data_IF_078997300474
#
_entry.id   IF_078997300474
#
_cell.length_a   1.000
_cell.length_b   1.000
_cell.length_c   1.000
_cell.angle_alpha   90.00
_cell.angle_beta   90.00
_cell.angle_gamma   90.00
#
_symmetry.space_group_name_H-M   'P 1'
#
loop_
_entity.id
_entity.type
_entity.pdbx_description
1 polymer ?
#
# COMPACT_ATOMS: atom_id res chain seq x y z
N UNK A 1 -3.58 2.46 7.46
CA UNK A 1 -4.41 2.91 6.10
C UNK A 1 -3.38 3.22 5.00
N UNK A 2 -3.40 3.31 3.93
CA UNK A 2 -2.82 4.00 2.96
C UNK A 2 -3.87 5.23 2.45
N UNK A 3 -3.33 6.45 2.24
CA UNK A 3 -4.10 7.03 2.19
C UNK A 3 -4.65 7.54 0.72
N UNK A 4 -5.78 7.52 0.76
CA UNK A 4 -6.76 7.43 -0.78
C UNK A 4 -6.86 8.39 -0.68
N UNK A 5 -7.46 9.09 -2.29
CA UNK A 5 -8.64 10.22 -2.96
C UNK A 5 -9.41 10.72 -2.08
N UNK A 6 -10.09 9.71 -1.47
CA UNK A 6 -11.00 9.81 -0.25
C UNK A 6 -10.67 10.59 0.65
N UNK A 7 -9.64 9.63 1.60
CA UNK A 7 -9.02 10.14 2.36
C UNK A 7 -8.04 11.51 2.39
N UNK A 8 -7.87 11.87 1.08
CA UNK A 8 -7.18 13.23 1.00
C UNK A 8 -8.28 14.00 0.75
N UNK A 9 -9.18 14.30 0.42
CA UNK A 9 -10.61 15.36 0.85
C UNK A 9 -11.04 15.18 2.00
N UNK A 10 -10.52 14.40 2.85
CA UNK A 10 -11.18 14.51 4.45
C UNK A 10 -10.03 15.27 5.32
N UNK A 11 -9.18 15.37 5.05
CA UNK A 11 -7.88 16.27 5.03
C UNK A 11 -8.29 17.63 5.42
N UNK A 12 -7.87 18.72 6.49
CA UNK A 12 -8.72 19.68 7.07
C UNK A 12 -8.47 20.71 5.72
N UNK A 13 -7.50 20.67 5.52
CA UNK A 13 -6.73 21.38 4.34
C UNK A 13 -7.41 21.19 2.57
N UNK A 14 -8.06 20.08 2.90
CA UNK A 14 -8.60 19.68 1.48
C UNK A 14 -9.70 19.84 1.46
N UNK A 15 -10.41 19.86 2.35
CA UNK A 15 -11.66 19.69 2.84
C UNK A 15 -12.39 21.15 2.51
N UNK A 16 -11.37 22.09 3.05
CA UNK A 16 -11.96 23.67 2.42
C UNK A 16 -11.39 23.78 1.16
N UNK A 17 -10.84 23.12 0.71
CA UNK A 17 -9.81 23.98 -0.98
C UNK A 17 -10.04 23.07 -1.53
N UNK A 18 -10.46 21.49 -1.52
CA UNK A 18 -10.37 20.92 -2.87
C UNK A 18 -11.66 20.37 -3.49
N UNK A 19 -12.04 20.15 -4.36
CA UNK A 19 -13.28 19.68 -4.77
C UNK A 19 -12.95 18.80 -6.15
N UNK A 20 -13.88 17.29 -5.73
CA UNK A 20 -13.60 16.34 -6.87
C UNK A 20 -14.47 16.63 -7.98
N UNK A 21 -14.21 16.56 -9.28
CA UNK A 21 -14.34 16.95 -10.50
C UNK A 21 -14.93 15.54 -11.17
N UNK A 22 -14.34 14.39 -11.05
CA UNK A 22 -14.32 13.29 -11.85
C UNK A 22 -15.17 12.28 -10.84
N UNK A 23 -16.10 11.42 -11.03
CA UNK A 23 -16.83 10.60 -10.47
C UNK A 23 -16.16 9.17 -10.16
N UNK A 24 -14.32 8.90 -10.75
CA UNK A 24 -14.01 7.57 -10.86
C UNK A 24 -13.46 7.15 -9.62
N UNK A 25 -12.50 6.19 -9.23
CA UNK A 25 -12.50 5.43 -8.00
C UNK A 25 -11.74 6.22 -7.31
N UNK A 26 -12.52 6.57 -6.02
CA UNK A 26 -11.93 7.21 -4.35
C UNK A 26 -11.11 6.42 -3.48
N UNK A 27 -10.91 5.61 -4.19
CA UNK A 27 -9.79 4.59 -3.74
C UNK A 27 -8.75 4.20 -3.84
N UNK A 28 -8.23 4.96 -5.15
CA UNK A 28 -6.59 4.76 -5.35
C UNK A 28 -5.88 5.45 -4.29
N UNK A 29 -4.96 4.89 -4.07
CA UNK A 29 -3.70 5.29 -3.28
C UNK A 29 -3.28 6.49 -3.85
N UNK A 30 -2.22 7.02 -2.85
CA UNK A 30 -1.34 8.44 -2.94
C UNK A 30 -0.28 8.08 -2.16
N UNK A 31 0.57 7.76 -2.77
CA UNK A 31 2.10 7.75 -2.38
C UNK A 31 2.81 8.48 -2.17
N UNK A 32 3.16 9.29 -3.35
CA UNK A 32 3.50 10.69 -3.00
C UNK A 32 2.95 11.87 -4.13
N UNK A 33 3.59 13.44 -3.51
CA UNK A 33 3.17 14.54 -4.02
C UNK A 33 3.74 15.13 -4.77
N UNK A 34 3.68 15.73 -5.67
CA UNK A 34 4.61 16.88 -6.91
C UNK A 34 3.92 17.99 -7.36
N UNK A 35 4.78 18.94 -7.53
CA UNK A 35 4.47 20.23 -8.06
C UNK A 35 4.95 19.58 -10.01
N UNK A 36 3.81 20.48 -10.59
CA UNK A 36 4.08 20.14 -12.10
C UNK A 36 3.78 21.57 -12.83
N UNK A 37 5.28 22.43 -13.17
CA UNK A 37 4.92 23.95 -13.12
C UNK A 37 5.47 24.03 -14.81
N UNK A 38 6.34 22.72 -14.94
CA UNK A 38 7.50 23.27 -16.55
C UNK A 38 6.35 22.75 -17.41
N UNK A 39 6.68 23.53 -18.34
CA UNK A 39 6.36 23.32 -20.25
C UNK A 39 6.71 22.15 -21.03
N UNK A 40 8.27 21.72 -20.56
CA UNK A 40 8.60 20.35 -20.91
C UNK A 40 8.49 19.22 -19.85
N UNK A 41 7.43 18.92 -19.61
CA UNK A 41 7.39 17.99 -18.34
C UNK A 41 7.92 16.38 -19.05
N UNK A 42 8.27 15.66 -18.30
CA UNK A 42 8.78 14.45 -18.78
C UNK A 42 8.53 13.72 -17.89
N UNK A 43 7.17 12.27 -18.24
CA UNK A 43 6.39 11.90 -17.60
C UNK A 43 6.84 10.47 -17.07
N UNK A 44 8.66 10.44 -17.70
CA UNK A 44 9.14 9.14 -17.53
C UNK A 44 9.21 9.36 -16.09
N UNK A 45 9.87 10.17 -16.01
CA UNK A 45 10.10 10.41 -14.01
C UNK A 45 8.48 10.34 -13.30
N UNK A 46 7.68 10.28 -13.25
CA UNK A 46 6.68 9.47 -12.34
C UNK A 46 6.44 8.65 -12.12
N UNK A 47 6.27 8.00 -11.09
CA UNK A 47 5.98 6.55 -10.26
C UNK A 47 4.40 6.71 -10.45
N UNK A 48 3.77 5.46 -10.26
CA UNK A 48 2.55 5.61 -10.08
C UNK A 48 1.85 5.89 -9.10
N UNK A 49 0.57 5.69 -9.07
CA UNK A 49 0.10 6.33 -7.45
C UNK A 49 0.51 8.09 -6.97
N UNK A 50 0.91 8.82 -7.71
CA UNK A 50 0.84 10.09 -7.80
C UNK A 50 -0.11 11.04 -6.91
N UNK A 51 -0.03 11.87 -6.47
CA UNK A 51 -0.71 13.53 -6.59
C UNK A 51 -0.19 14.24 -7.23
N UNK A 52 -0.56 14.90 -8.47
CA UNK A 52 0.22 15.97 -8.80
C UNK A 52 -0.71 17.27 -8.50
N UNK A 53 0.17 18.39 -8.40
CA UNK A 53 -0.65 19.40 -8.37
C UNK A 53 0.22 20.61 -8.98
N UNK A 54 -0.96 21.21 -9.88
CA UNK A 54 -0.82 22.43 -10.67
C UNK A 54 -1.20 23.11 -11.39
N UNK A 55 -0.68 24.39 -11.26
CA UNK A 55 -1.79 25.91 -12.09
C UNK A 55 -2.00 25.33 -13.12
N UNK A 56 -1.15 24.85 -14.33
CA UNK A 56 -1.32 24.73 -15.73
C UNK A 56 -0.74 25.91 -16.39
N UNK A 57 0.18 26.64 -15.76
CA UNK A 57 0.82 27.79 -16.05
C UNK A 57 1.29 27.93 -17.44
N UNK A 58 1.68 27.07 -17.82
CA UNK A 58 3.05 26.84 -18.87
C UNK A 58 1.76 26.49 -20.27
N UNK A 59 0.29 25.97 -19.81
CA UNK A 59 -0.40 25.26 -20.91
C UNK A 59 -1.71 25.92 -20.94
N UNK A 60 -2.17 27.23 -20.04
CA UNK A 60 -3.44 27.86 -20.23
C UNK A 60 -3.87 28.21 -21.28
N UNK A 61 -3.24 28.56 -22.23
CA UNK A 61 -3.31 29.59 -23.40
C UNK A 61 -4.60 28.78 -24.81
N UNK A 62 -4.11 27.25 -24.29
CA UNK A 62 -5.18 26.27 -25.12
C UNK A 62 -5.82 24.97 -24.20
N UNK A 63 -7.00 24.92 -24.38
CA UNK A 63 -7.70 23.61 -24.06
C UNK A 63 -7.18 22.43 -24.95
N UNK A 64 -6.64 22.14 -25.74
CA UNK A 64 -6.39 20.86 -26.61
C UNK A 64 -4.74 21.37 -25.44
N UNK A 65 -3.81 22.16 -25.02
CA UNK A 65 -2.38 21.99 -24.64
C UNK A 65 -2.53 21.06 -22.99
N UNK A 66 -3.85 22.02 -22.63
CA UNK A 66 -4.61 21.19 -21.21
C UNK A 66 -4.59 19.75 -21.21
N UNK A 67 -5.33 19.31 -22.01
CA UNK A 67 -5.93 18.02 -22.56
C UNK A 67 -4.73 17.26 -22.81
N UNK A 68 -4.16 17.74 -23.36
CA UNK A 68 -2.99 17.23 -23.71
C UNK A 68 -2.10 16.38 -22.48
N UNK A 69 -1.61 17.65 -21.81
CA UNK A 69 -0.67 17.16 -20.27
C UNK A 69 -1.80 16.16 -19.41
N UNK A 70 -2.82 16.46 -19.22
CA UNK A 70 -4.20 15.89 -18.63
C UNK A 70 -3.50 14.15 -19.07
N UNK A 71 -3.93 14.08 -20.25
CA UNK A 71 -3.82 12.88 -21.26
C UNK A 71 -2.22 12.34 -20.66
N UNK A 72 -1.17 12.78 -20.98
CA UNK A 72 0.23 12.20 -20.86
C UNK A 72 0.34 11.45 -18.78
N UNK A 73 -0.27 12.70 -18.04
CA UNK A 73 -0.55 12.74 -16.80
C UNK A 73 -1.12 11.51 -16.72
N UNK A 74 -2.19 11.36 -17.34
CA UNK A 74 -3.48 10.00 -16.71
C UNK A 74 -2.85 8.43 -17.01
N UNK A 75 -1.93 8.77 -18.69
CA UNK A 75 -0.97 7.38 -19.47
C UNK A 75 0.10 7.52 -17.95
N UNK A 76 1.01 8.39 -17.52
CA UNK A 76 1.99 7.63 -16.18
C UNK A 76 0.94 7.24 -14.74
N UNK A 77 -0.22 6.90 -14.85
CA UNK A 77 -0.83 6.31 -13.77
C UNK A 77 -0.82 7.10 -12.39
N UNK A 78 -0.77 8.71 -12.59
CA UNK A 78 -0.87 9.15 -11.58
C UNK A 78 -2.62 8.85 -10.97
N UNK A 79 -2.19 9.13 -9.71
CA UNK A 79 -3.79 8.99 -8.37
C UNK A 79 -4.41 9.62 -8.96
N UNK A 80 -3.97 11.03 -9.04
CA UNK A 80 -4.86 12.34 -8.98
C UNK A 80 -4.37 13.44 -9.57
N UNK A 81 -4.98 14.80 -10.19
CA UNK A 81 -4.04 16.11 -10.55
C UNK A 81 -5.22 16.96 -9.66
N UNK A 82 -4.22 17.69 -9.16
CA UNK A 82 -4.75 18.72 -8.87
C UNK A 82 -4.68 19.85 -9.02
N UNK A 83 -5.61 20.54 -10.20
CA UNK A 83 -5.67 21.54 -10.98
C UNK A 83 -6.24 22.64 -9.79
N UNK A 84 -4.99 23.92 -9.83
CA UNK A 84 -5.70 24.94 -9.07
C UNK A 84 -5.91 26.10 -9.86
N UNK A 85 -7.74 26.71 -9.43
CA UNK A 85 -8.40 27.48 -10.56
C UNK A 85 -7.77 29.07 -9.90
N UNK A 86 -7.86 30.10 -10.90
CA UNK A 86 -8.18 31.27 -10.37
C UNK A 86 -7.18 32.49 -11.14
N UNK A 87 -5.74 31.73 -10.98
CA UNK A 87 -4.89 32.76 -11.81
C UNK A 87 -4.97 32.21 -13.23
N UNK A 88 -4.65 31.23 -13.79
CA UNK A 88 -4.75 30.91 -15.20
C UNK A 88 -5.89 30.04 -15.39
N UNK A 89 -6.50 29.12 -14.94
CA UNK A 89 -7.60 28.67 -15.00
C UNK A 89 -8.71 28.86 -14.52
N UNK A 90 -9.95 29.23 -14.75
CA UNK A 90 -10.66 30.17 -13.69
C UNK A 90 -12.03 28.15 -14.00
N UNK A 91 -11.81 27.38 -14.58
CA UNK A 91 -12.41 26.32 -14.57
C UNK A 91 -11.83 25.14 -15.30
N UNK A 92 -12.48 23.88 -15.11
CA UNK A 92 -11.94 23.08 -15.38
C UNK A 92 -12.79 22.68 -16.70
N UNK A 93 -12.59 22.49 -17.84
CA UNK A 93 -13.73 21.96 -19.35
C UNK A 93 -14.02 20.19 -18.76
N UNK A 94 -15.21 20.08 -19.29
CA UNK A 94 -15.63 18.69 -19.24
C UNK A 94 -14.84 17.68 -20.06
N UNK A 95 -14.32 18.38 -21.01
CA UNK A 95 -13.10 17.29 -22.01
C UNK A 95 -12.46 16.87 -21.47
N UNK A 96 -11.71 17.42 -20.05
CA UNK A 96 -10.39 17.47 -19.34
C UNK A 96 -11.20 16.80 -18.42
N UNK A 97 -12.09 16.57 -17.82
CA UNK A 97 -12.61 15.35 -16.69
C UNK A 97 -12.73 14.81 -17.51
N UNK A 98 -13.58 14.27 -18.57
CA UNK A 98 -13.64 12.79 -19.41
C UNK A 98 -12.61 11.93 -19.81
N UNK A 99 -11.37 12.96 -20.32
CA UNK A 99 -10.16 12.26 -20.46
C UNK A 99 -9.42 11.40 -19.25
N UNK A 100 -9.32 12.49 -18.16
CA UNK A 100 -9.31 11.59 -16.98
C UNK A 100 -9.40 10.59 -16.43
N UNK A 101 -11.06 10.77 -16.62
CA UNK A 101 -11.88 9.78 -16.47
C UNK A 101 -11.31 8.50 -16.80
N UNK A 102 -11.44 8.48 -18.68
CA UNK A 102 -11.08 7.35 -19.27
C UNK A 102 -9.54 6.33 -18.74
N UNK A 103 -9.29 7.09 -17.88
CA UNK A 103 -7.72 6.32 -17.89
C UNK A 103 -7.60 6.28 -16.10
N UNK A 104 -8.88 5.98 -15.51
CA UNK A 104 -9.07 6.97 -13.86
C UNK A 104 -8.22 7.10 -12.66
N UNK A 105 -8.36 8.37 -13.52
CA UNK A 105 -7.57 9.25 -12.77
C UNK A 105 -8.34 10.42 -12.64
N UNK A 106 -8.66 10.58 -11.28
CA UNK A 106 -8.94 12.21 -10.81
C UNK A 106 -8.74 13.48 -10.83
N UNK A 107 -10.16 13.80 -11.13
CA UNK A 107 -9.06 15.35 -11.25
C UNK A 107 -9.67 16.22 -10.30
N UNK A 108 -8.90 16.93 -9.05
CA UNK A 108 -9.66 17.78 -8.26
C UNK A 108 -9.26 19.46 -8.65
N UNK A 109 -10.10 20.14 -8.37
CA UNK A 109 -10.18 21.46 -8.73
C UNK A 109 -10.05 22.07 -7.03
N UNK A 110 -8.95 23.03 -7.03
CA UNK A 110 -7.97 23.07 -6.09
C UNK A 110 -8.51 24.93 -5.86
N UNK A 111 -8.44 25.44 -4.81
CA UNK A 111 -9.05 27.17 -4.93
C UNK A 111 -7.77 27.58 -5.12
N UNK A 112 -8.05 29.23 -5.24
CA UNK A 112 -6.82 29.92 -5.39
C UNK A 112 -6.59 29.82 -4.25
N UNK A 113 -6.95 29.97 -3.08
CA UNK A 113 -6.05 30.12 -1.45
C UNK A 113 -5.49 29.17 -1.05
N UNK A 114 -5.34 27.46 -2.16
CA UNK A 114 -4.36 26.67 -1.35
C UNK A 114 -3.19 27.20 -1.89
N UNK A 115 -2.36 26.85 -0.40
CA UNK A 115 -1.16 26.98 -0.88
C UNK A 115 -0.34 25.65 -1.24
N UNK A 116 0.56 25.03 -1.97
CA UNK A 116 1.01 24.22 -2.74
C UNK A 116 1.86 23.65 -1.39
N UNK A 117 2.66 24.08 -1.03
CA UNK A 117 3.57 24.21 0.22
C UNK A 117 2.84 23.36 1.46
N UNK A 118 1.95 23.67 1.81
CA UNK A 118 0.90 23.43 3.10
C UNK A 118 0.34 22.11 2.52
N UNK A 119 -0.31 22.04 1.29
CA UNK A 119 -1.02 20.66 0.61
C UNK A 119 0.10 19.99 0.98
N UNK A 120 0.96 20.17 0.05
CA UNK A 120 2.58 18.74 0.35
C UNK A 120 2.61 18.24 1.84
N UNK A 121 3.15 19.67 2.67
CA UNK A 121 3.30 19.24 3.97
C UNK A 121 1.87 18.08 4.48
N UNK A 122 1.01 19.07 4.45
CA UNK A 122 -0.26 17.71 4.69
C UNK A 122 -0.17 16.65 4.87
N UNK A 123 -0.05 16.13 3.31
CA UNK A 123 -0.02 14.36 2.33
C UNK A 123 1.08 14.28 3.00
N UNK A 124 2.54 14.98 2.51
CA UNK A 124 3.96 13.78 3.49
C UNK A 124 3.54 13.70 4.74
N UNK A 125 3.16 14.52 5.14
CA UNK A 125 2.97 14.14 7.17
C UNK A 125 2.22 13.24 7.60
N UNK A 126 0.54 12.85 6.47
CA UNK A 126 -0.40 11.90 6.68
C UNK A 126 0.50 10.51 6.30
N UNK A 127 0.93 10.61 5.26
CA UNK A 127 1.86 9.25 4.66
C UNK A 127 3.12 8.91 5.44
N UNK A 128 3.63 9.58 5.83
CA UNK A 128 4.95 9.69 7.24
C UNK A 128 4.47 8.77 8.67
N UNK A 129 3.22 9.93 8.75
CA UNK A 129 2.74 9.08 10.00
C UNK A 129 2.28 7.92 10.11
N UNK A 130 1.49 7.06 8.74
CA UNK A 130 0.93 6.35 8.58
C UNK A 130 2.17 4.99 8.56
N UNK A 131 3.62 4.92 7.89
CA UNK A 131 4.73 4.37 7.95
C UNK A 131 5.28 4.41 9.34
N UNK A 132 5.29 5.02 10.20
CA UNK A 132 5.79 5.53 11.30
C UNK A 132 4.62 4.12 11.99
N UNK A 133 3.53 4.48 12.02
CA UNK A 133 2.54 3.39 13.04
C UNK A 133 2.52 1.81 12.84
N UNK A 134 2.79 1.54 10.91
CA UNK A 134 3.44 0.32 10.67
C UNK A 134 4.29 -0.14 11.48
N UNK A 135 5.54 0.45 11.44
CA UNK A 135 6.79 0.13 11.97
C UNK A 135 7.12 0.48 13.22
N UNK A 136 6.15 1.23 14.54
CA UNK A 136 6.00 1.08 15.60
C UNK A 136 4.92 -0.54 16.22
N UNK A 137 3.93 -0.55 15.48
CA UNK A 137 3.28 -1.94 15.63
C UNK A 137 4.25 -3.24 15.01
N UNK A 138 5.32 -3.14 14.48
CA UNK A 138 6.45 -4.24 14.25
C UNK A 138 7.57 -4.49 15.04
N UNK A 139 7.55 -2.95 15.32
CA UNK A 139 8.45 -3.16 16.99
C UNK A 139 7.91 -3.73 17.91
N UNK A 140 6.62 -3.14 18.63
CA UNK A 140 6.27 -3.64 19.28
C UNK A 140 5.90 -5.10 19.83
N UNK A 141 5.55 -5.73 18.49
CA UNK A 141 5.24 -6.82 18.38
C UNK A 141 6.12 -7.74 18.63
N UNK A 142 7.75 -7.72 17.87
CA UNK A 142 8.70 -7.50 18.15
C UNK A 142 8.98 -8.43 19.98
N UNK A 143 9.22 -6.78 20.23
CA UNK A 143 9.42 -6.13 21.99
C UNK A 143 8.72 -7.74 22.64
N UNK A 144 7.70 -7.75 22.36
CA UNK A 144 6.62 -8.30 23.18
C UNK A 144 6.64 -10.36 22.85
N UNK A 145 7.26 -10.62 21.15
CA UNK A 145 7.74 -12.06 21.37
C UNK A 145 9.08 -12.44 22.11
N UNK A 146 9.93 -11.30 21.99
CA UNK A 146 11.20 -11.58 22.79
C UNK A 146 10.73 -11.87 24.24
N UNK A 147 10.31 -10.84 25.04
CA UNK A 147 9.19 -11.10 26.12
C UNK A 147 9.37 -12.23 26.69
N UNK A 148 8.11 -12.69 25.20
CA UNK A 148 7.27 -14.04 25.79
C UNK A 148 9.08 -15.23 25.71
N UNK A 149 9.66 -14.86 24.67
CA UNK A 149 11.22 -16.06 24.55
C UNK A 149 11.89 -16.40 25.75
N UNK A 150 11.96 -15.15 26.39
CA UNK A 150 12.67 -15.10 27.73
C UNK A 150 12.06 -15.57 28.99
N UNK A 151 10.81 -15.62 28.99
CA UNK A 151 10.15 -16.02 29.56
C UNK A 151 9.71 -17.95 29.80
N UNK A 152 10.52 -17.98 28.92
CA UNK A 152 10.28 -19.41 28.28
C UNK A 152 8.92 -20.17 28.03
N UNK A 153 8.28 -18.92 27.78
CA UNK A 153 7.06 -19.74 27.08
C UNK A 153 6.84 -20.55 25.99
N UNK A 154 6.25 -21.51 26.29
CA UNK A 154 5.98 -22.71 25.18
C UNK A 154 5.61 -22.58 23.88
N UNK A 155 5.60 -23.26 22.49
CA UNK A 155 5.54 -22.84 21.66
C UNK A 155 4.20 -22.77 21.30
N UNK A 156 3.17 -23.48 22.00
CA UNK A 156 1.70 -23.14 21.82
C UNK A 156 1.27 -22.03 22.23
N UNK A 157 1.96 -21.21 23.25
CA UNK A 157 1.72 -19.85 24.34
C UNK A 157 1.93 -19.27 22.66
N UNK A 158 3.19 -18.96 22.79
CA UNK A 158 3.79 -18.38 21.53
C UNK A 158 2.66 -18.01 20.17
N UNK A 159 2.44 -19.39 19.54
CA UNK A 159 1.29 -19.56 18.50
C UNK A 159 0.14 -18.54 19.36
N UNK A 160 -0.46 -19.25 19.89
CA UNK A 160 -1.72 -18.52 20.63
C UNK A 160 -1.72 -16.92 20.19
N UNK A 161 -0.85 -16.46 20.92
CA UNK A 161 -0.19 -14.74 21.29
C UNK A 161 -0.33 -14.33 19.73
N UNK A 162 0.18 -14.55 18.62
CA UNK A 162 0.56 -14.81 17.58
C UNK A 162 -0.63 -14.65 16.68
N UNK A 163 -1.61 -15.79 16.56
CA UNK A 163 -2.57 -15.73 16.15
C UNK A 163 -3.55 -15.40 16.64
N UNK A 164 -3.59 -14.80 17.63
CA UNK A 164 -4.90 -13.85 18.32
C UNK A 164 -4.64 -12.24 17.83
N UNK A 165 -3.11 -11.73 17.72
CA UNK A 165 -2.80 -10.63 17.01
C UNK A 165 -2.98 -10.35 15.87
N UNK A 166 -2.86 -11.62 14.83
CA UNK A 166 -2.93 -11.30 13.75
C UNK A 166 -4.30 -12.02 12.80
N UNK A 167 -5.27 -12.64 13.88
CA UNK A 167 -6.65 -12.63 13.76
C UNK A 167 -6.24 -13.69 12.68
N UNK A 168 -5.31 -15.17 12.61
CA UNK A 168 -4.98 -16.13 11.79
C UNK A 168 -4.53 -17.44 12.16
N UNK A 169 -4.82 -18.28 11.36
CA UNK A 169 -4.56 -19.77 12.25
C UNK A 169 -2.79 -19.67 11.60
N UNK A 170 -2.31 -20.08 12.95
CA UNK A 170 -1.26 -20.60 12.91
C UNK A 170 -0.87 -22.22 13.17
N UNK A 171 0.36 -22.84 12.63
CA UNK A 171 1.01 -24.30 12.47
C UNK A 171 2.23 -24.26 12.36
N UNK A 172 3.19 -24.56 13.00
CA UNK A 172 4.61 -24.78 13.08
C UNK A 172 4.79 -26.56 13.11
N UNK A 173 5.80 -26.75 12.18
CA UNK A 173 6.56 -28.27 11.91
C UNK A 173 7.66 -28.08 11.91
N UNK A 174 8.43 -29.06 12.41
CA UNK A 174 9.81 -30.10 12.81
C UNK A 174 9.71 -29.83 10.66
N UNK A 175 11.79 -30.63 10.57
CA UNK A 175 12.05 -30.60 9.50
C UNK A 175 11.12 -31.76 9.15
N UNK A 176 11.03 -33.11 9.54
CA UNK A 176 10.01 -34.30 8.98
C UNK A 176 8.70 -34.13 8.78
N UNK A 177 8.29 -32.72 8.95
CA UNK A 177 6.59 -32.24 9.02
C UNK A 177 5.45 -32.60 9.66
N UNK A 178 6.26 -32.87 10.62
CA UNK A 178 5.54 -33.58 11.80
C UNK A 178 4.80 -32.08 12.72
N UNK A 179 4.04 -32.20 13.23
CA UNK A 179 3.01 -30.88 13.89
C UNK A 179 3.47 -30.60 14.96
N UNK A 180 4.30 -29.52 15.43
CA UNK A 180 4.58 -29.56 16.79
C UNK A 180 4.00 -28.34 17.73
N UNK A 181 2.83 -27.42 16.72
CA UNK A 181 2.20 -26.76 17.46
C UNK A 181 0.95 -25.92 16.63
N UNK A 182 -0.28 -25.86 17.26
CA UNK A 182 -1.15 -24.85 15.92
C UNK A 182 -1.77 -24.24 17.05
N UNK A 183 -2.38 -22.80 16.49
CA UNK A 183 -3.15 -21.90 17.16
C UNK A 183 -4.50 -20.86 16.41
N UNK A 184 -5.24 -20.59 16.92
CA UNK A 184 -6.28 -20.14 16.13
C UNK A 184 -7.13 -20.79 15.44
N UNK A 185 -8.40 -19.71 15.02
CA UNK A 185 -9.41 -21.25 14.41
C UNK A 185 -9.26 -21.32 12.69
N UNK A 186 -9.07 -22.19 12.75
CA UNK A 186 -9.19 -23.09 11.30
C UNK A 186 -10.06 -22.38 10.38
N UNK A 187 -9.96 -21.68 9.35
CA UNK A 187 -11.35 -21.44 8.37
C UNK A 187 -11.24 -22.49 7.24
N UNK A 188 -12.37 -22.81 7.08
CA UNK A 188 -12.79 -23.63 5.75
C UNK A 188 -11.80 -23.50 4.89
N UNK A 189 -11.32 -24.73 4.97
CA UNK A 189 -9.80 -24.44 3.69
C UNK A 189 -8.09 -24.99 4.22
N UNK A 190 -8.50 -25.06 5.32
CA UNK A 190 -7.02 -24.91 6.25
C UNK A 190 -6.14 -26.19 6.04
N UNK A 191 -7.24 -27.22 6.16
CA UNK A 191 -6.90 -28.41 5.59
C UNK A 191 -6.28 -29.15 4.53
N UNK A 192 -6.70 -28.27 3.46
CA UNK A 192 -5.87 -28.14 2.25
C UNK A 192 -4.50 -27.99 1.70
N UNK A 193 -4.50 -26.62 2.37
CA UNK A 193 -3.21 -26.00 2.98
C UNK A 193 -1.90 -26.76 3.65
N UNK A 194 -2.21 -27.32 4.52
CA UNK A 194 -1.24 -27.96 5.73
C UNK A 194 -1.93 -29.55 5.78
N UNK A 195 -1.37 -30.20 4.56
CA UNK A 195 -2.04 -31.35 4.38
C UNK A 195 -0.19 -31.48 4.55
N UNK A 196 0.13 -33.32 5.04
CA UNK A 196 1.72 -33.80 5.00
C UNK A 196 2.60 -33.65 3.77
N UNK A 197 2.23 -34.09 2.40
CA UNK A 197 2.47 -34.04 1.67
C UNK A 197 2.92 -32.23 0.59
N UNK A 198 1.66 -31.55 1.28
CA UNK A 198 2.24 -30.05 0.99
C UNK A 198 3.43 -29.68 1.90
N UNK A 199 3.57 -30.13 2.89
CA UNK A 199 4.47 -29.39 3.77
C UNK A 199 5.66 -29.83 3.50
N UNK A 200 6.00 -31.45 3.40
CA UNK A 200 6.98 -32.42 2.36
C UNK A 200 7.83 -30.83 1.28
N UNK A 201 6.19 -30.92 0.37
CA UNK A 201 7.08 -30.09 -0.82
C UNK A 201 7.60 -28.92 -0.39
N UNK A 202 6.84 -28.27 0.03
CA UNK A 202 7.77 -27.08 1.13
C UNK A 202 8.71 -26.67 1.66
N UNK A 203 9.12 -28.12 2.14
CA UNK A 203 10.65 -28.39 3.30
C UNK A 203 11.71 -28.33 1.75
N UNK A 204 11.20 -29.56 0.84
CA UNK A 204 11.78 -29.64 -0.57
C UNK A 204 12.42 -28.15 -0.96
N UNK A 205 11.24 -27.32 -1.49
CA UNK A 205 11.80 -26.50 -1.92
C UNK A 205 12.56 -25.00 -1.24
N UNK A 206 12.40 -25.15 -0.02
CA UNK A 206 13.20 -24.18 1.22
C UNK A 206 14.61 -24.48 0.71
N UNK A 207 14.94 -25.91 1.17
CA UNK A 207 16.14 -27.09 0.91
C UNK A 207 16.53 -26.73 -0.77
N UNK A 208 16.10 -26.44 -1.72
CA UNK A 208 16.84 -26.02 -2.92
C UNK A 208 16.90 -24.75 -3.07
N UNK A 209 16.26 -23.63 -2.22
CA UNK A 209 16.52 -22.26 -2.53
C UNK A 209 17.05 -21.83 -1.17
N UNK A 210 18.10 -21.66 -0.70
CA UNK A 210 18.37 -21.19 0.80
C UNK A 210 17.98 -19.46 0.66
N UNK A 211 18.18 -19.08 -0.37
CA UNK A 211 17.39 -17.52 -0.28
C UNK A 211 16.26 -16.93 0.12
N UNK A 212 15.01 -18.12 -0.27
CA UNK A 212 13.66 -18.13 -0.23
C UNK A 212 13.65 -17.80 1.06
N UNK A 213 13.07 -16.66 1.84
CA UNK A 213 12.55 -16.27 2.89
C UNK A 213 10.95 -16.53 3.04
N UNK A 214 10.40 -16.51 2.14
CA UNK A 214 8.83 -17.09 2.58
C UNK A 214 8.17 -17.95 1.39
N UNK A 215 7.11 -19.05 1.11
CA UNK A 215 6.29 -18.37 -0.03
C UNK A 215 5.27 -18.69 0.54
N UNK A 216 4.52 -17.85 -0.93
CA UNK A 216 2.97 -17.72 -0.39
C UNK A 216 2.08 -18.20 -1.37
N UNK A 217 0.96 -19.20 -0.90
CA UNK A 217 0.08 -20.21 -1.91
C UNK A 217 -1.49 -20.07 -1.31
N UNK A 218 -2.38 -19.90 -2.11
CA UNK A 218 -3.58 -20.35 -1.99
C UNK A 218 -3.93 -19.68 -0.22
N UNK A 219 -3.69 -18.16 -0.39
CA UNK A 219 -4.26 -17.57 1.15
C UNK A 219 -3.53 -18.01 2.28
N UNK A 220 -2.07 -18.75 2.18
CA UNK A 220 -1.16 -19.06 3.33
C UNK A 220 0.21 -18.37 3.03
N UNK A 221 0.76 -18.39 4.24
CA UNK A 221 2.30 -18.02 4.12
C UNK A 221 3.30 -18.98 4.16
N UNK A 222 4.72 -19.68 3.72
CA UNK A 222 4.85 -20.64 4.90
C UNK A 222 6.50 -19.61 4.76
N UNK A 223 6.77 -19.56 6.00
CA UNK A 223 7.87 -19.23 6.19
C UNK A 223 9.04 -20.40 6.66
N UNK A 224 10.18 -20.38 6.46
CA UNK A 224 11.14 -21.45 6.79
C UNK A 224 11.55 -21.00 8.41
N UNK A 225 12.05 -22.29 9.23
CA UNK A 225 12.72 -21.78 10.79
C UNK A 225 13.56 -22.32 10.41
N UNK A 226 15.12 -21.82 10.00
CA UNK A 226 16.53 -21.58 10.19
C UNK A 226 17.31 -21.41 11.40
N UNK A 227 18.59 -22.73 11.49
CA UNK A 227 19.35 -22.17 12.44
C UNK A 227 20.29 -22.19 11.46
N UNK A 228 21.67 -21.26 11.42
CA UNK A 228 22.62 -21.15 10.00
C UNK A 228 21.48 -21.35 9.00
N UNK A 229 22.39 -22.16 8.04
CA UNK A 229 21.93 -22.93 6.35
C UNK A 229 20.81 -23.77 6.88
N UNK A 230 20.94 -24.62 8.28
CA UNK A 230 19.90 -25.41 8.16
C UNK A 230 18.32 -25.38 8.20
N UNK A 231 17.19 -25.52 7.42
CA UNK A 231 15.72 -25.63 7.75
C UNK A 231 15.63 -26.32 9.03
N UNK A 232 15.15 -26.17 10.27
CA UNK A 232 14.90 -26.75 11.44
C UNK A 232 12.98 -27.30 10.98
N UNK A 233 12.55 -26.60 10.31
CA UNK A 233 11.13 -26.62 10.28
C UNK A 233 10.23 -25.36 9.36
N UNK A 234 8.81 -25.79 9.36
CA UNK A 234 8.68 -24.39 8.85
C UNK A 234 7.40 -23.77 9.95
N UNK A 235 6.94 -22.45 9.58
CA UNK A 235 5.70 -21.72 10.21
C UNK A 235 5.04 -21.53 9.00
N UNK A 236 3.65 -21.67 9.46
CA UNK A 236 2.20 -22.08 8.17
C UNK A 236 1.62 -20.78 8.57
N UNK A 237 1.41 -20.02 7.86
CA UNK A 237 0.19 -18.46 8.48
C UNK A 237 -0.65 -18.60 7.24
N UNK A 238 -2.00 -18.89 8.13
CA UNK A 238 -3.03 -19.15 6.61
C UNK A 238 -4.13 -17.71 7.35
N UNK A 239 -4.01 -16.59 6.50
CA UNK A 239 -4.68 -15.17 6.42
C UNK A 239 -6.17 -15.63 5.68
#
# INVERSE_FOLDING_TARGET
>A
MSLTIRGLLELPYFQESARLMTSCVTERKIEYVTVMEAPDFNTDSLSENGLILTTLSAHYQSLNSINRVVKALSMAHVSAIGIKLGRYVNSIDRSTVEIAQMYGVSILALSEKLLFRKAISEVLTFIANEQKAVTERVIQANRELYQALLQNCSMRELLTQLSSRLSCYMCCCDADGQKLAEAGSAAQGTGAVFNEKKIVEYLSEFNKNAECGYLSCEGAIVIPCRAQERVLGLSLIHI
#
